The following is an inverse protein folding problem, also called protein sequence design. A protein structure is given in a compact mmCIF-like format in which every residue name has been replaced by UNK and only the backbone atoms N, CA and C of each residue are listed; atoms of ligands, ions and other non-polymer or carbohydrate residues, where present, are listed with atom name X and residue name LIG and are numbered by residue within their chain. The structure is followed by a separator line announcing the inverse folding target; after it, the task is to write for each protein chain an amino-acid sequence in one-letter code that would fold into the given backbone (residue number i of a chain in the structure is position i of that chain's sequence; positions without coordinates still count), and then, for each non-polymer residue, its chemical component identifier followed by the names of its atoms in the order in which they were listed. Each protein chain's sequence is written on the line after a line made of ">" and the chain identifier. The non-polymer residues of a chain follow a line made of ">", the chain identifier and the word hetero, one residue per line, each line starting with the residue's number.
data_IF_393044748072
#
_entry.id   IF_393044748072
#
_cell.length_a   1.000
_cell.length_b   1.000
_cell.length_c   1.000
_cell.angle_alpha   90.00
_cell.angle_beta   90.00
_cell.angle_gamma   90.00
#
_symmetry.space_group_name_H-M   'P 1'
#
loop_
_entity.id
_entity.type
_entity.pdbx_description
1 polymer ?
#
# COMPACT_ATOMS: atom_id res chain seq x y z
N UNK A 1 0.98 12.05 16.07
CA UNK A 1 0.49 10.78 17.01
C UNK A 1 1.01 9.33 16.74
N UNK A 2 1.35 8.83 17.74
CA UNK A 2 1.92 7.56 17.66
C UNK A 2 1.22 6.70 16.84
N UNK A 3 0.02 6.45 16.95
CA UNK A 3 -0.85 5.43 16.51
C UNK A 3 -0.93 5.89 14.92
N UNK A 4 -0.59 6.88 14.35
CA UNK A 4 -0.74 7.71 12.60
C UNK A 4 0.40 6.67 12.16
N UNK A 5 1.67 7.27 12.75
CA UNK A 5 3.12 6.35 12.37
C UNK A 5 2.90 5.22 12.42
N UNK A 6 2.31 4.75 13.36
CA UNK A 6 1.97 2.67 13.50
C UNK A 6 1.06 2.75 12.46
N UNK A 7 0.34 3.24 11.97
CA UNK A 7 -0.79 2.54 11.11
C UNK A 7 0.04 2.79 9.19
N UNK A 8 0.19 3.95 9.26
CA UNK A 8 1.63 4.01 8.14
C UNK A 8 2.56 3.05 7.82
N UNK A 9 3.21 2.81 9.13
CA UNK A 9 3.96 1.41 8.84
C UNK A 9 3.61 0.17 8.56
N UNK A 10 2.43 -0.37 9.44
CA UNK A 10 1.51 -1.34 8.89
C UNK A 10 0.71 -1.50 7.17
N UNK A 11 0.35 -0.28 7.12
CA UNK A 11 0.03 -0.30 5.50
C UNK A 11 1.30 -0.65 4.67
N UNK A 12 2.47 -0.07 4.82
CA UNK A 12 3.78 0.09 4.31
C UNK A 12 3.76 -1.63 3.82
N UNK A 13 3.70 -2.05 5.37
CA UNK A 13 3.99 -3.64 5.71
C UNK A 13 2.99 -4.71 4.39
N UNK A 14 1.24 -4.27 4.57
CA UNK A 14 0.44 -5.15 3.47
C UNK A 14 1.13 -4.88 2.01
N UNK A 15 1.24 -3.44 1.74
CA UNK A 15 2.25 -3.04 0.44
C UNK A 15 3.24 -3.86 0.03
N UNK A 16 4.27 -4.08 0.85
CA UNK A 16 5.36 -5.00 1.00
C UNK A 16 5.32 -6.81 0.78
N UNK A 17 3.57 -7.15 1.56
CA UNK A 17 3.19 -8.14 0.98
C UNK A 17 2.43 -8.26 -0.15
N UNK A 18 1.87 -7.50 -0.85
CA UNK A 18 1.27 -7.91 -2.37
C UNK A 18 2.00 -7.63 -3.21
N UNK A 19 3.56 -6.91 -3.25
CA UNK A 19 4.66 -7.06 -3.76
C UNK A 19 5.17 -8.60 -4.06
N UNK A 20 5.31 -8.98 -3.07
CA UNK A 20 5.71 -10.53 -2.69
C UNK A 20 5.39 -11.02 -3.45
N UNK A 21 3.37 -10.86 -3.37
CA UNK A 21 2.65 -12.12 -3.97
C UNK A 21 2.77 -11.83 -5.49
N UNK A 22 3.26 -10.69 -6.01
CA UNK A 22 3.08 -10.51 -7.32
C UNK A 22 4.68 -10.64 -8.00
N UNK A 23 4.72 -12.17 -7.76
CA UNK A 23 6.33 -12.24 -7.88
C UNK A 23 6.84 -12.25 -9.17
N UNK A 24 6.30 -12.31 -10.31
CA UNK A 24 6.37 -12.59 -11.60
C UNK A 24 6.10 -11.17 -12.19
N UNK A 25 7.07 -10.91 -13.36
CA UNK A 25 7.24 -9.25 -14.01
C UNK A 25 5.63 -9.24 -14.90
N UNK A 26 5.20 -10.24 -15.29
CA UNK A 26 4.27 -10.12 -15.80
C UNK A 26 2.54 -9.97 -15.19
N UNK A 27 2.61 -10.27 -13.64
CA UNK A 27 1.77 -9.75 -12.60
C UNK A 27 2.23 -9.14 -12.45
N UNK A 28 3.21 -8.11 -12.00
CA UNK A 28 3.45 -6.40 -11.31
C UNK A 28 2.68 -5.61 -12.87
N UNK A 29 3.30 -6.05 -14.08
CA UNK A 29 2.62 -5.22 -15.15
C UNK A 29 0.85 -5.05 -14.81
N UNK A 30 0.50 -6.36 -14.96
CA UNK A 30 -0.99 -6.37 -14.46
C UNK A 30 -2.07 -5.97 -13.41
N UNK A 31 -0.82 -6.03 -12.45
CA UNK A 31 -1.86 -5.39 -11.16
C UNK A 31 -1.18 -3.89 -10.80
N UNK A 32 -0.58 -3.22 -11.28
CA UNK A 32 0.11 -1.91 -11.85
C UNK A 32 -0.71 -1.01 -12.80
N UNK A 33 -1.37 -1.72 -13.70
CA UNK A 33 -1.84 -0.73 -14.63
C UNK A 33 -3.75 -1.32 -14.07
N UNK A 34 -4.17 -2.39 -13.33
CA UNK A 34 -5.15 -2.32 -12.59
C UNK A 34 -5.37 -1.34 -11.59
N UNK A 35 -3.77 -0.89 -10.88
CA UNK A 35 -4.66 0.22 -9.93
C UNK A 35 -4.55 1.44 -10.79
N UNK A 36 -4.26 1.80 -11.50
CA UNK A 36 -4.34 3.09 -12.87
C UNK A 36 -3.30 3.45 -12.85
N UNK A 37 -1.43 3.24 -12.65
CA UNK A 37 -0.80 4.00 -12.47
C UNK A 37 -0.41 3.95 -13.75
N UNK A 38 0.16 5.10 -14.61
CA UNK A 38 0.12 5.83 -15.45
C UNK A 38 1.32 4.52 -15.93
N UNK A 39 1.62 4.28 -17.70
CA UNK A 39 2.51 3.29 -18.38
C UNK A 39 3.71 2.73 -18.02
N UNK A 40 4.31 4.68 -18.27
CA UNK A 40 5.46 4.94 -18.01
C UNK A 40 6.25 4.08 -16.73
N UNK A 41 5.06 5.02 -15.63
CA UNK A 41 5.39 4.58 -14.00
C UNK A 41 5.63 3.00 -14.44
N UNK A 42 4.55 2.33 -14.48
CA UNK A 42 4.14 0.78 -14.43
C UNK A 42 5.71 -0.02 -15.03
N UNK A 43 6.04 0.87 -16.41
CA UNK A 43 7.29 0.29 -17.02
C UNK A 43 8.42 0.05 -16.11
N UNK A 44 8.96 1.31 -15.58
CA UNK A 44 9.98 1.36 -14.63
C UNK A 44 9.68 0.38 -13.18
N UNK A 45 8.77 0.73 -12.87
CA UNK A 45 8.16 -0.26 -11.19
C UNK A 45 8.44 -1.29 -11.62
N UNK A 46 7.81 -2.17 -12.52
CA UNK A 46 7.83 -3.52 -12.41
C UNK A 46 8.91 -4.37 -12.84
N UNK A 47 9.67 -4.06 -13.04
CA UNK A 47 10.84 -4.31 -13.13
C UNK A 47 12.07 -4.04 -12.52
N UNK A 48 11.59 -3.15 -11.62
CA UNK A 48 13.22 -2.31 -10.88
C UNK A 48 13.59 -3.18 -9.88
N UNK A 49 14.74 -3.44 -9.73
CA UNK A 49 15.75 -4.21 -9.66
C UNK A 49 15.47 -4.03 -7.71
N UNK A 50 14.82 -3.50 -6.59
CA UNK A 50 14.87 -2.79 -5.88
C UNK A 50 14.05 -3.88 -5.07
N UNK A 51 14.40 -4.06 -3.59
CA UNK A 51 14.10 -4.91 -2.62
C UNK A 51 12.51 -4.34 -2.15
N UNK A 52 12.26 -5.22 -1.80
CA UNK A 52 10.29 -5.50 -1.34
C UNK A 52 10.35 -3.76 -0.63
N UNK A 53 10.69 -3.91 0.07
CA UNK A 53 10.04 -3.00 0.96
C UNK A 53 10.57 -0.98 0.33
N UNK A 54 11.84 -0.77 -0.67
CA UNK A 54 12.00 0.41 -1.27
C UNK A 54 10.37 0.10 -1.82
N UNK A 55 10.14 -1.13 -2.95
CA UNK A 55 8.60 -1.09 -3.87
C UNK A 55 7.29 -0.78 -2.89
N UNK A 56 7.33 -0.98 -2.09
CA UNK A 56 6.19 -1.09 -1.25
C UNK A 56 6.04 1.22 -0.87
N UNK A 57 6.64 0.94 -1.19
CA UNK A 57 6.78 2.91 -1.01
C UNK A 57 6.47 3.60 -2.32
N UNK A 58 6.24 5.24 -2.38
CA UNK A 58 6.35 5.68 -4.09
C UNK A 58 5.51 5.76 -4.80
N UNK A 59 5.03 5.72 -5.93
CA UNK A 59 3.88 4.99 -6.89
C UNK A 59 3.02 4.37 -6.08
N UNK A 60 3.52 2.98 -5.61
CA UNK A 60 2.56 2.03 -5.31
C UNK A 60 1.59 2.62 -3.75
N UNK A 61 2.82 3.68 -2.78
CA UNK A 61 2.07 4.02 -1.78
C UNK A 61 0.31 5.31 -2.35
N UNK A 62 0.70 5.16 -3.27
CA UNK A 62 -0.08 6.56 -4.02
C UNK A 62 -1.71 5.67 -4.48
N UNK A 63 -1.17 4.57 -5.10
CA UNK A 63 -2.06 3.57 -5.77
C UNK A 63 -2.13 2.76 -4.33
N UNK A 64 -1.87 2.87 -3.82
CA UNK A 64 -2.49 1.40 -2.56
C UNK A 64 -2.92 2.15 -1.60
N UNK A 65 -3.17 3.43 -1.69
CA UNK A 65 -3.62 4.49 -0.35
C UNK A 65 -4.42 3.95 0.55
N UNK A 66 -4.99 4.89 1.85
CA UNK A 66 -5.86 4.74 2.75
C UNK A 66 -7.38 4.38 1.97
N UNK A 67 -7.69 4.97 1.34
CA UNK A 67 -9.31 4.38 0.57
C UNK A 67 -9.32 3.33 -0.10
N UNK A 68 -8.48 2.81 -0.19
CA UNK A 68 -8.10 1.35 -0.74
C UNK A 68 -7.51 0.43 0.00
N UNK A 69 -7.28 0.95 0.82
CA UNK A 69 -7.42 -0.41 2.03
C UNK A 69 -8.38 -0.32 2.95
N UNK A 70 -9.03 0.58 3.46
CA UNK A 70 -10.38 0.70 3.60
C UNK A 70 -11.68 0.09 3.06
N UNK A 71 -11.14 0.40 1.73
CA UNK A 71 -12.41 -0.60 0.77
C UNK A 71 -12.03 -2.20 1.08
N UNK A 72 -11.08 -2.43 1.29
CA UNK A 72 -10.34 -3.52 1.57
C UNK A 72 -10.87 -4.41 3.04
N UNK A 73 -11.18 -3.68 3.65
CA UNK A 73 -11.85 -3.76 5.19
C UNK A 73 -10.55 -3.65 5.83
N UNK A 74 -9.77 -3.19 5.90
CA UNK A 74 -8.52 -2.37 6.95
C UNK A 74 -8.84 -1.11 7.78
N UNK A 75 -9.51 -1.47 9.43
CA UNK A 75 -9.88 -0.60 10.09
C UNK A 75 -8.76 0.44 10.01
N UNK A 76 -8.96 1.45 10.05
CA UNK A 76 -8.28 2.65 10.97
C UNK A 76 -8.11 2.18 12.26
N UNK A 77 -6.63 2.53 12.76
CA UNK A 77 -6.17 2.47 14.22
C UNK A 77 -6.65 3.14 14.95
N UNK A 78 -6.39 4.66 14.32
CA UNK A 78 -6.90 5.89 14.63
C UNK A 78 -7.95 6.78 14.56
N UNK A 79 -8.75 6.35 14.01
CA UNK A 79 -9.81 6.42 13.98
C UNK A 79 -10.82 5.32 15.03
N UNK A 80 -10.05 3.88 15.47
CA UNK A 80 -11.26 3.53 16.23
C UNK A 80 -10.67 3.87 17.38
N UNK A 81 -9.48 3.92 17.88
CA UNK A 81 -8.69 4.96 19.16
C UNK A 81 -9.42 5.76 19.39
N UNK A 82 -9.69 7.46 18.74
CA UNK A 82 -10.57 8.29 18.62
C UNK A 82 -11.83 8.34 18.49
N UNK A 83 -12.52 7.34 18.46
CA UNK A 83 -14.28 6.69 18.35
C UNK A 83 -14.40 6.21 20.29
N UNK A 84 -13.40 5.24 20.31
CA UNK A 84 -13.25 4.81 22.27
C UNK A 84 -12.67 6.04 23.08
N UNK A 85 -12.38 6.81 22.51
CA UNK A 85 -11.56 8.29 23.31
C UNK A 85 -12.91 9.42 23.49
N UNK A 86 -13.47 9.20 22.50
CA UNK A 86 -14.96 10.12 22.74
C UNK A 86 -16.07 9.15 23.28
N UNK A 87 -16.12 8.32 23.13
CA UNK A 87 -17.11 7.50 24.12
C UNK A 87 -16.85 7.51 25.57
N UNK A 88 -15.59 7.57 26.01
CA UNK A 88 -15.42 7.70 27.88
C UNK A 88 -15.65 9.45 28.29
#
# INVERSE_FOLDING_TARGET
>A
SIFKNLEGWMRRRLRMCLWKQWKRVRTRYRELRALGLPEWVVHEFANARRGPWRMAHGPMNRALGNAYWQSQGLMSLTERYQSLRQAW
#
